data_IF_340814884263
#
_entry.id   IF_340814884263
#
_cell.length_a   1.000
_cell.length_b   1.000
_cell.length_c   1.000
_cell.angle_alpha   90.00
_cell.angle_beta   90.00
_cell.angle_gamma   90.00
#
_symmetry.space_group_name_H-M   'P 1'
#
loop_
_entity.id
_entity.type
_entity.pdbx_description
1 polymer ?
#
# COMPACT_ATOMS: atom_id res chain seq x y z
N UNK A 1 -12.46 -5.99 -0.75
CA UNK A 1 -11.83 -5.23 -1.81
C UNK A 1 -10.45 -5.70 -1.40
N UNK A 2 -9.35 -5.60 -2.56
CA UNK A 2 -7.74 -6.29 -2.72
C UNK A 2 -7.43 -5.17 -2.37
N UNK A 3 -6.84 -5.54 -1.20
CA UNK A 3 -5.79 -4.10 -0.54
C UNK A 3 -4.55 -4.99 -0.39
N UNK A 4 -3.26 -3.86 -1.40
CA UNK A 4 -2.39 -3.78 -1.67
C UNK A 4 -1.34 -3.48 -0.59
N UNK A 5 0.16 -3.78 -0.02
CA UNK A 5 0.97 -3.57 1.21
C UNK A 5 2.03 -3.02 0.59
N UNK A 6 2.62 -2.08 0.60
CA UNK A 6 4.32 -2.08 0.61
C UNK A 6 4.98 -2.72 1.50
N UNK A 7 6.23 -3.66 1.37
CA UNK A 7 7.42 -3.90 1.70
C UNK A 7 7.56 -3.67 2.93
N UNK A 8 7.58 -2.16 3.18
CA UNK A 8 7.25 -1.44 4.33
C UNK A 8 6.72 -1.48 5.56
N UNK A 9 5.08 -2.23 4.87
CA UNK A 9 4.13 -2.51 5.97
C UNK A 9 3.32 -3.98 5.96
N UNK A 10 4.87 -4.61 6.45
CA UNK A 10 4.63 -5.58 6.83
C UNK A 10 4.08 -6.48 8.45
N UNK A 11 3.96 -4.94 8.90
CA UNK A 11 2.59 -5.47 10.58
C UNK A 11 1.74 -5.86 10.36
N UNK A 12 1.53 -7.19 11.02
CA UNK A 12 0.74 -8.27 11.60
C UNK A 12 -0.21 -7.38 12.03
N UNK A 13 0.02 -6.22 12.44
CA UNK A 13 -1.47 -5.19 13.34
C UNK A 13 -2.44 -4.60 12.72
N UNK A 14 -1.87 -4.35 11.22
CA UNK A 14 -2.28 -3.61 10.26
C UNK A 14 -2.83 -4.23 9.58
N UNK A 15 -2.75 -5.39 9.04
CA UNK A 15 -3.12 -6.68 8.34
C UNK A 15 -4.57 -7.02 9.03
N UNK A 16 -4.38 -7.40 10.34
CA UNK A 16 -5.77 -7.79 11.18
C UNK A 16 -6.94 -6.68 11.28
N UNK A 17 -7.41 -6.04 11.60
CA UNK A 17 -8.73 -5.37 11.10
C UNK A 17 -9.25 -5.56 9.49
N UNK A 18 -8.37 -5.74 8.38
CA UNK A 18 -8.81 -5.73 7.13
C UNK A 18 -9.15 -7.10 6.69
N UNK A 19 -8.53 -8.02 7.75
CA UNK A 19 -8.64 -10.00 7.49
C UNK A 19 -10.03 -9.82 8.37
N UNK A 20 -9.80 -9.50 9.04
CA UNK A 20 -11.05 -9.53 9.97
C UNK A 20 -12.78 -8.96 9.88
N UNK A 21 -12.64 -8.24 8.63
CA UNK A 21 -13.57 -7.73 7.73
C UNK A 21 -14.02 -8.41 6.23
N UNK A 22 -13.12 -9.69 5.97
CA UNK A 22 -13.11 -10.27 4.83
C UNK A 22 -12.53 -9.32 4.07
N UNK A 23 -11.61 -8.79 3.89
CA UNK A 23 -10.71 -8.06 2.64
C UNK A 23 -9.09 -8.83 2.47
N UNK A 24 -9.13 -9.18 1.39
CA UNK A 24 -7.71 -9.79 0.62
C UNK A 24 -6.86 -8.88 1.19
N UNK A 25 -5.87 -8.94 1.59
CA UNK A 25 -4.56 -8.28 2.04
C UNK A 25 -3.40 -9.19 1.10
N UNK A 26 -2.98 -8.28 -0.11
CA UNK A 26 -1.21 -8.78 -0.42
C UNK A 26 -0.40 -8.12 0.02
N UNK A 27 0.91 -8.46 0.21
CA UNK A 27 2.23 -7.56 0.07
C UNK A 27 2.93 -7.72 -1.48
N UNK A 28 3.54 -6.21 -1.66
CA UNK A 28 4.42 -6.20 -2.70
C UNK A 28 5.49 -7.51 -2.96
N UNK A 29 5.87 -8.36 -1.75
CA UNK A 29 6.65 -9.30 -1.32
C UNK A 29 6.23 -10.32 -2.20
N UNK A 30 4.61 -10.67 -1.79
CA UNK A 30 3.60 -11.91 -2.29
C UNK A 30 3.65 -11.68 -3.91
N UNK A 31 3.61 -11.06 -4.16
CA UNK A 31 3.33 -10.00 -5.70
C UNK A 31 4.79 -10.40 -6.71
N UNK A 32 6.11 -10.66 -5.84
CA UNK A 32 6.95 -10.91 -6.22
C UNK A 32 7.58 -9.34 -7.12
N UNK A 33 7.12 -7.93 -6.43
CA UNK A 33 7.37 -6.81 -6.84
C UNK A 33 8.52 -6.12 -5.48
N UNK A 34 9.20 -6.76 -5.43
CA UNK A 34 10.45 -6.73 -4.25
C UNK A 34 11.46 -5.31 -4.98
N UNK A 35 11.19 -4.55 -3.90
CA UNK A 35 12.44 -3.80 -5.09
C UNK A 35 12.30 -3.00 -6.21
N UNK A 36 10.79 -2.91 -6.51
CA UNK A 36 10.73 -2.27 -7.54
C UNK A 36 10.60 -0.52 -6.85
N UNK A 37 10.28 0.14 -8.09
CA UNK A 37 9.76 1.30 -7.32
C UNK A 37 8.73 1.82 -6.97
N UNK A 38 8.23 2.96 -6.67
CA UNK A 38 6.60 3.09 -5.93
C UNK A 38 5.77 3.19 -7.33
N UNK A 39 6.40 3.94 -8.46
CA UNK A 39 5.70 4.29 -9.77
C UNK A 39 4.95 2.68 -9.87
N UNK A 40 6.33 2.19 -10.10
CA UNK A 40 5.79 0.39 -10.96
C UNK A 40 4.87 -0.31 -9.96
N UNK A 41 5.42 -0.08 -8.61
CA UNK A 41 4.27 -0.54 -7.51
C UNK A 41 2.99 0.12 -7.69
N UNK A 42 2.82 1.29 -7.93
CA UNK A 42 1.15 2.41 -8.15
C UNK A 42 1.28 1.86 -9.60
N UNK A 43 1.65 1.25 -10.51
CA UNK A 43 1.60 1.00 -11.94
C UNK A 43 1.05 -0.51 -12.36
N UNK A 44 1.41 -1.11 -11.31
CA UNK A 44 1.15 -2.70 -11.45
C UNK A 44 0.19 -2.65 -10.58
N UNK A 45 0.26 -1.77 -9.95
CA UNK A 45 -1.19 -2.22 -8.82
C UNK A 45 -2.76 -1.82 -9.73
N UNK A 46 -2.16 -0.45 -10.23
CA UNK A 46 -4.16 -0.14 -11.33
C UNK A 46 -4.07 -1.41 -12.04
N UNK A 47 -2.91 -1.88 -12.29
CA UNK A 47 -3.35 -3.18 -13.64
C UNK A 47 -3.74 -3.96 -12.87
N UNK A 48 -3.72 -4.24 -11.71
CA UNK A 48 -4.38 -5.51 -10.74
C UNK A 48 -5.56 -5.56 -10.52
N UNK A 49 -6.35 -6.40 -9.93
CA UNK A 49 -7.53 -6.26 -9.38
C UNK A 49 -7.62 -5.26 -8.12
N UNK A 50 -6.31 -4.63 -7.64
CA UNK A 50 -6.53 -3.69 -6.26
C UNK A 50 -7.24 -2.27 -6.45
N UNK A 51 -7.94 -2.32 -5.19
CA UNK A 51 -8.86 -1.66 -4.99
C UNK A 51 -7.51 -0.32 -4.22
N UNK A 52 -6.96 -0.69 -2.67
CA UNK A 52 -6.08 0.15 -2.66
C UNK A 52 -5.21 0.01 -2.36
N UNK A 53 -3.61 0.64 -2.26
CA UNK A 53 -2.36 0.63 -1.86
C UNK A 53 -1.85 1.27 -0.77
N UNK A 54 -1.69 0.69 -0.05
CA UNK A 54 -1.01 1.21 1.81
C UNK A 54 0.27 1.10 1.74
N UNK A 55 0.74 2.62 2.36
CA UNK A 55 2.34 2.47 1.68
C UNK A 55 2.85 3.51 3.05
N UNK A 56 3.90 3.46 3.85
CA UNK A 56 4.58 4.23 4.72
C UNK A 56 5.46 5.44 3.89
N UNK A 57 5.38 5.13 2.84
CA UNK A 57 6.91 5.94 2.46
C UNK A 57 5.75 7.73 2.13
N UNK A 58 7.25 8.59 2.34
CA UNK A 58 7.19 9.84 2.90
C UNK A 58 6.64 10.76 1.27
N UNK A 59 7.14 10.08 0.12
CA UNK A 59 7.98 10.64 -0.87
C UNK A 59 6.27 10.21 -1.53
N UNK A 60 5.53 9.45 -1.59
CA UNK A 60 4.18 9.25 -2.87
C UNK A 60 3.45 10.26 -2.73
N UNK A 61 3.09 11.48 -1.79
CA UNK A 61 2.38 12.65 -1.89
C UNK A 61 2.88 13.39 -2.53
N UNK A 62 4.25 14.01 -3.47
CA UNK A 62 5.04 14.84 -4.03
C UNK A 62 5.19 14.47 -5.34
N UNK A 63 4.13 12.66 -5.61
CA UNK A 63 3.96 13.28 -7.46
C UNK A 63 2.36 13.51 -7.39
N UNK A 64 2.60 14.55 -8.12
CA UNK A 64 1.60 15.52 -8.75
C UNK A 64 0.35 14.68 -9.46
N UNK A 65 0.64 13.09 -9.69
CA UNK A 65 -0.26 12.41 -10.58
C UNK A 65 -1.05 11.18 -10.00
N UNK A 66 -1.42 11.54 -8.47
CA UNK A 66 -2.45 10.80 -7.81
C UNK A 66 -3.73 11.12 -7.94
N UNK A 67 -4.11 12.01 -8.62
CA UNK A 67 -5.59 12.68 -8.85
C UNK A 67 -6.15 11.64 -9.71
N UNK A 68 -5.82 11.24 -10.61
CA UNK A 68 -5.95 10.38 -11.90
C UNK A 68 -6.18 8.67 -11.43
N UNK A 69 -5.91 8.50 -10.46
CA UNK A 69 -5.41 7.10 -10.22
C UNK A 69 -7.07 6.27 -9.40
N UNK A 70 -7.54 5.41 -9.74
CA UNK A 70 -8.82 4.63 -9.31
C UNK A 70 -8.29 3.95 -8.05
N UNK A 71 -7.43 3.68 -7.68
CA UNK A 71 -6.40 3.04 -6.67
C UNK A 71 -6.27 4.08 -5.51
N UNK A 72 -7.40 3.63 -4.45
CA UNK A 72 -6.95 4.64 -3.20
C UNK A 72 -5.87 4.24 -2.28
N UNK A 73 -5.12 5.46 -2.25
CA UNK A 73 -3.68 5.69 -1.19
C UNK A 73 -3.66 6.19 -0.11
N UNK A 74 -3.60 4.89 0.91
CA UNK A 74 -3.33 5.29 2.76
C UNK A 74 -2.35 5.21 3.12
N UNK A 75 -1.98 6.70 3.56
CA UNK A 75 -0.90 7.10 3.93
C UNK A 75 -0.42 6.24 5.59
N UNK A 76 0.16 5.67 6.22
CA UNK A 76 0.24 4.70 7.41
C UNK A 76 1.24 6.32 8.11
N UNK A 77 0.41 6.90 9.28
CA UNK A 77 1.04 8.20 9.90
C UNK A 77 1.67 7.31 10.91
N UNK A 78 2.93 6.82 10.99
CA UNK A 78 3.63 6.18 12.14
C UNK A 78 3.85 7.37 12.93
N UNK A 79 3.14 6.91 14.13
CA UNK A 79 3.20 7.86 15.49
C UNK A 79 4.75 7.69 15.93
N UNK A 80 5.79 8.68 15.11
CA UNK A 80 6.81 9.03 16.55
C UNK A 80 6.52 8.87 17.89
N UNK A 81 6.50 7.98 18.78
CA UNK A 81 6.75 7.73 20.00
C UNK A 81 8.04 8.97 20.65
N UNK A 82 7.03 10.13 20.59
CA UNK A 82 8.05 10.67 21.84
C UNK A 82 9.23 9.93 22.58
N UNK A 83 10.28 9.60 22.90
CA UNK A 83 11.32 9.40 23.92
C UNK A 83 11.17 9.95 24.95
#
# INVERSE_FOLDING_TARGET
MIILLDENLLSTKLKQPFLKKGDMVYNVNDMGWRGLKDREILDLAEKHPFDAFITADKNLPYQQNLTSRILRIIKSLENHRPS
#
